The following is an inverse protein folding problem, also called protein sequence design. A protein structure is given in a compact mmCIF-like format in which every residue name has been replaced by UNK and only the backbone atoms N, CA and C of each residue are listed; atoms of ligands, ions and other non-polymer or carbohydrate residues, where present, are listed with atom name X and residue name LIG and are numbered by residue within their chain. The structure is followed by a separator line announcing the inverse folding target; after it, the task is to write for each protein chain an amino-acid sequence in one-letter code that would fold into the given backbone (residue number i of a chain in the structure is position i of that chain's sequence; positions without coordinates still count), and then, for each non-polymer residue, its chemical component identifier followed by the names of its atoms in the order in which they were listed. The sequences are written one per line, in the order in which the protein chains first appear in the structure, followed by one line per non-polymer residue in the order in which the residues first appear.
data_IF_199069886274
#
_entry.id   IF_199069886274
#
_cell.length_a   1.000
_cell.length_b   1.000
_cell.length_c   1.000
_cell.angle_alpha   90.00
_cell.angle_beta   90.00
_cell.angle_gamma   90.00
#
_symmetry.space_group_name_H-M   'P 1'
#
loop_
_entity.id
_entity.type
_entity.pdbx_description
1 polymer ?
#
# COMPACT_ATOMS: atom_id res chain seq x y z
N UNK A 1 27.85 -18.53 23.31
CA UNK A 1 26.50 -18.78 24.01
C UNK A 1 25.62 -19.78 23.01
N UNK A 2 25.06 -20.51 23.56
CA UNK A 2 24.42 -21.54 23.15
C UNK A 2 22.87 -20.94 22.93
N UNK A 3 22.66 -21.09 21.95
CA UNK A 3 21.44 -20.54 21.09
C UNK A 3 20.26 -21.58 21.53
N UNK A 4 19.36 -21.58 22.38
CA UNK A 4 18.21 -22.30 22.69
C UNK A 4 17.76 -23.29 21.29
N UNK A 5 17.67 -24.59 21.26
CA UNK A 5 16.97 -25.44 20.12
C UNK A 5 16.09 -25.02 20.39
N UNK A 6 15.18 -24.17 19.46
CA UNK A 6 14.05 -24.16 18.82
C UNK A 6 13.10 -24.74 18.15
N UNK A 7 12.20 -25.27 19.49
CA UNK A 7 11.42 -26.37 18.97
C UNK A 7 10.22 -26.43 17.80
N UNK A 8 9.92 -26.98 16.86
CA UNK A 8 8.86 -26.59 16.11
C UNK A 8 7.59 -26.18 16.45
N UNK A 9 7.31 -25.10 16.37
CA UNK A 9 6.38 -24.16 16.73
C UNK A 9 5.83 -22.92 16.53
N UNK A 10 4.99 -22.54 16.97
CA UNK A 10 4.36 -20.94 16.19
C UNK A 10 5.45 -19.75 16.64
N UNK A 11 5.98 -19.32 15.74
CA UNK A 11 6.84 -18.15 16.68
C UNK A 11 6.74 -16.63 15.82
N UNK A 12 6.48 -15.77 16.21
CA UNK A 12 6.27 -14.31 15.99
C UNK A 12 7.43 -14.07 15.10
N UNK A 13 7.68 -13.10 14.14
CA UNK A 13 8.34 -12.76 13.25
C UNK A 13 8.51 -11.37 13.53
N UNK A 14 9.34 -11.02 12.81
CA UNK A 14 9.76 -9.05 13.10
C UNK A 14 8.63 -8.22 12.09
N UNK A 15 7.96 -8.80 11.29
CA UNK A 15 7.17 -8.25 10.65
C UNK A 15 5.42 -8.67 11.40
N UNK A 16 5.36 -9.04 13.03
CA UNK A 16 4.33 -9.11 13.73
C UNK A 16 3.98 -10.11 13.60
N UNK A 17 3.86 -10.74 12.37
CA UNK A 17 2.78 -11.98 12.37
C UNK A 17 3.52 -13.43 12.92
N UNK A 18 2.33 -14.46 12.97
CA UNK A 18 3.34 -15.80 13.38
C UNK A 18 3.51 -16.53 12.42
N UNK A 19 4.63 -16.97 12.38
CA UNK A 19 5.40 -18.17 11.86
C UNK A 19 5.72 -19.29 12.05
N UNK A 20 5.47 -20.57 11.32
CA UNK A 20 5.42 -21.96 11.47
C UNK A 20 7.07 -22.24 11.58
N UNK A 21 7.73 -22.17 12.94
CA UNK A 21 9.42 -22.80 12.84
C UNK A 21 8.98 -24.53 12.26
N UNK A 22 9.77 -24.87 11.87
CA UNK A 22 9.84 -26.59 11.71
C UNK A 22 11.09 -27.48 12.16
N UNK A 23 11.99 -26.46 12.99
CA UNK A 23 13.44 -27.26 14.27
C UNK A 23 14.42 -26.61 13.23
N UNK A 24 14.47 -26.37 11.85
CA UNK A 24 15.58 -26.28 10.87
C UNK A 24 15.20 -24.65 10.54
N UNK A 25 14.36 -24.51 9.80
CA UNK A 25 14.11 -23.24 9.26
C UNK A 25 12.57 -22.68 9.03
N UNK A 26 12.48 -21.77 8.99
CA UNK A 26 11.22 -21.19 9.00
C UNK A 26 10.44 -20.94 7.67
N UNK A 27 9.21 -21.59 8.12
CA UNK A 27 8.23 -21.81 6.66
C UNK A 27 7.48 -21.01 6.11
N UNK A 28 6.46 -21.39 5.41
CA UNK A 28 6.00 -20.51 4.40
C UNK A 28 4.45 -20.42 5.28
N UNK A 29 4.30 -20.93 6.19
CA UNK A 29 3.20 -21.26 7.32
C UNK A 29 2.70 -19.95 8.25
N UNK A 30 2.15 -19.36 7.75
CA UNK A 30 1.38 -18.26 8.49
C UNK A 30 0.50 -18.45 9.24
N UNK A 31 0.42 -18.23 10.88
CA UNK A 31 -0.65 -18.86 11.47
C UNK A 31 -1.90 -18.06 10.59
N UNK A 32 -3.28 -19.18 11.09
CA UNK A 32 -4.29 -18.42 10.63
C UNK A 32 -4.54 -17.07 11.14
N UNK A 33 -4.55 -15.96 10.74
CA UNK A 33 -5.22 -14.92 11.68
C UNK A 33 -7.12 -15.26 12.20
N UNK A 34 -6.77 -15.26 13.62
CA UNK A 34 -8.11 -16.07 14.15
C UNK A 34 -9.02 -15.54 13.58
N UNK A 35 -9.71 -16.54 12.49
CA UNK A 35 -11.15 -15.85 12.05
C UNK A 35 -12.07 -16.54 12.88
N UNK A 36 -12.80 -15.18 13.57
CA UNK A 36 -13.76 -15.28 14.78
C UNK A 36 -14.22 -16.64 15.00
N UNK A 37 -13.59 -17.67 15.49
CA UNK A 37 -14.70 -18.92 15.48
C UNK A 37 -15.51 -18.31 16.98
N UNK A 38 -16.88 -18.35 16.34
CA UNK A 38 -17.81 -18.42 17.01
C UNK A 38 -18.16 -19.18 18.06
N UNK A 39 -17.35 -19.31 18.77
CA UNK A 39 -17.81 -20.01 19.96
C UNK A 39 -18.55 -19.59 20.94
N UNK A 40 -19.56 -20.66 21.08
CA UNK A 40 -20.60 -20.24 21.60
C UNK A 40 -20.11 -20.03 23.37
N UNK A 41 -20.65 -19.09 23.62
CA UNK A 41 -20.84 -18.98 25.25
C UNK A 41 -20.37 -19.53 26.11
N UNK A 42 -18.99 -18.93 26.49
CA UNK A 42 -18.59 -18.55 27.94
C UNK A 42 -17.23 -18.11 27.67
N UNK A 43 -18.02 -17.02 29.03
CA UNK A 43 -16.79 -16.37 30.15
C UNK A 43 -16.08 -14.72 29.90
N UNK A 44 -16.67 -13.88 30.86
CA UNK A 44 -15.91 -12.38 30.67
C UNK A 44 -15.18 -11.88 30.00
N UNK A 45 -16.05 -10.53 29.23
CA UNK A 45 -15.22 -9.53 28.37
C UNK A 45 -14.34 -8.53 29.66
N UNK A 46 -13.19 -9.15 29.77
CA UNK A 46 -12.08 -7.73 30.18
C UNK A 46 -12.29 -6.95 29.20
N UNK A 47 -12.20 -5.85 28.99
CA UNK A 47 -12.21 -4.50 28.19
C UNK A 47 -10.87 -4.19 27.30
N UNK A 48 -10.79 -5.43 26.74
CA UNK A 48 -9.09 -5.60 26.03
C UNK A 48 -9.34 -4.28 25.05
N UNK A 49 -8.95 -3.21 25.02
CA UNK A 49 -9.45 -2.18 23.85
C UNK A 49 -7.87 -3.17 22.33
N UNK A 50 -8.54 -3.72 21.63
CA UNK A 50 -7.81 -4.48 20.59
C UNK A 50 -7.20 -3.34 19.57
N UNK A 51 -6.16 -2.85 19.65
CA UNK A 51 -5.79 -1.48 18.84
C UNK A 51 -5.66 -2.33 17.04
N UNK A 52 -6.44 -2.23 17.14
CA UNK A 52 -6.08 -2.78 15.24
C UNK A 52 -5.69 -1.97 14.26
N UNK A 53 -4.13 -2.42 14.17
CA UNK A 53 -3.40 -1.30 13.30
C UNK A 53 -3.54 -2.18 12.31
N UNK A 54 -4.28 -1.68 11.59
CA UNK A 54 -4.99 -1.60 10.26
C UNK A 54 -3.56 -2.09 9.68
N UNK A 55 -3.42 -3.19 9.01
CA UNK A 55 -2.00 -3.15 7.99
C UNK A 55 -2.42 -2.26 6.99
N UNK A 56 -1.48 -1.66 6.58
CA UNK A 56 -1.32 -0.27 5.58
C UNK A 56 -1.03 -0.94 4.26
N UNK A 57 -2.31 -1.16 3.70
CA UNK A 57 -2.60 -2.07 2.33
C UNK A 57 -2.16 -0.64 1.56
N UNK A 58 -1.09 -0.62 1.15
CA UNK A 58 -1.10 0.34 0.05
C UNK A 58 -1.71 0.18 -1.37
N UNK A 59 -2.61 1.41 -1.18
CA UNK A 59 -3.73 1.59 -2.04
C UNK A 59 -3.17 2.05 -3.52
N UNK A 60 -2.89 0.60 -4.03
CA UNK A 60 -2.13 0.78 -5.72
C UNK A 60 -3.07 1.22 -6.62
N UNK A 61 -4.70 1.64 -6.32
CA UNK A 61 -5.91 2.18 -7.11
C UNK A 61 -5.66 3.70 -7.10
N UNK A 62 -5.28 3.95 -5.56
CA UNK A 62 -5.53 5.47 -4.86
C UNK A 62 -3.82 5.86 -5.58
N UNK A 63 -2.82 5.43 -5.94
CA UNK A 63 -1.64 5.70 -6.17
C UNK A 63 -1.42 6.22 -7.34
N UNK A 64 -2.29 4.93 -8.59
CA UNK A 64 -2.02 5.36 -9.76
C UNK A 64 -3.05 6.66 -9.98
N UNK A 65 -4.32 6.50 -9.74
CA UNK A 65 -5.11 7.73 -9.36
C UNK A 65 -4.34 8.95 -9.36
N UNK A 66 -3.99 9.17 -8.31
CA UNK A 66 -3.48 10.09 -7.54
C UNK A 66 -2.25 10.53 -8.88
N UNK A 67 -1.40 9.46 -9.38
CA UNK A 67 -0.30 9.93 -10.46
C UNK A 67 -1.07 10.41 -11.74
N UNK A 68 -2.03 9.74 -11.84
CA UNK A 68 -2.95 10.46 -13.10
C UNK A 68 -3.37 12.04 -12.70
N UNK A 69 -3.88 12.30 -11.63
CA UNK A 69 -4.09 13.36 -11.42
C UNK A 69 -3.26 14.72 -11.67
N UNK A 70 -2.15 14.42 -10.81
CA UNK A 70 -1.07 15.04 -11.09
C UNK A 70 -0.11 15.32 -12.31
N UNK A 71 0.03 13.98 -12.83
CA UNK A 71 0.55 14.59 -13.87
C UNK A 71 -0.33 14.68 -15.60
N UNK A 72 -2.00 14.55 -15.13
CA UNK A 72 -2.57 15.36 -16.18
C UNK A 72 -2.80 16.87 -15.83
N UNK A 73 -3.07 17.35 -14.74
CA UNK A 73 -2.53 18.47 -14.47
C UNK A 73 -1.31 19.34 -14.70
N UNK A 74 -0.80 18.72 -14.78
CA UNK A 74 0.59 19.40 -15.25
C UNK A 74 1.06 19.21 -16.72
N UNK A 75 0.14 18.21 -17.12
CA UNK A 75 0.19 18.45 -19.00
C UNK A 75 -0.59 18.96 -19.36
N UNK A 76 -1.92 19.46 -18.75
CA UNK A 76 -2.90 21.04 -19.23
C UNK A 76 -2.17 21.96 -19.05
N UNK A 77 -1.72 22.08 -17.68
CA UNK A 77 -0.85 23.55 -17.20
C UNK A 77 0.24 24.07 -18.34
N UNK A 78 0.88 23.46 -19.15
CA UNK A 78 1.97 23.11 -19.63
C UNK A 78 2.04 23.17 -21.43
N UNK A 79 0.92 22.28 -21.67
CA UNK A 79 0.67 21.98 -23.29
C UNK A 79 -1.04 22.78 -23.37
N UNK A 80 -1.64 23.73 -22.31
CA UNK A 80 -2.57 24.59 -22.90
C UNK A 80 -1.76 26.01 -22.98
N UNK A 81 -0.92 26.75 -22.10
CA UNK A 81 -0.39 28.02 -22.96
C UNK A 81 0.90 27.89 -24.27
N UNK A 82 1.31 26.47 -23.85
CA UNK A 82 1.75 25.91 -25.28
C UNK A 82 1.34 26.41 -26.71
N UNK A 83 0.18 25.55 -26.43
CA UNK A 83 -0.53 25.57 -27.71
C UNK A 83 -1.56 26.70 -27.82
N UNK A 84 -1.72 27.47 -26.88
CA UNK A 84 -2.18 29.11 -27.24
C UNK A 84 -1.39 29.47 -28.18
N UNK A 85 -0.12 29.26 -27.66
CA UNK A 85 1.58 30.26 -28.26
C UNK A 85 1.59 30.34 -28.89
N UNK A 86 1.36 28.84 -29.34
CA UNK A 86 1.78 28.07 -30.69
C UNK A 86 1.01 28.44 -32.41
N UNK A 87 -0.84 28.44 -31.88
CA UNK A 87 -1.59 28.79 -32.39
C UNK A 87 -1.20 30.44 -32.80
N UNK A 88 -1.12 31.39 -31.74
CA UNK A 88 -0.87 32.99 -32.29
C UNK A 88 0.45 33.25 -32.84
N UNK A 89 1.27 31.60 -32.92
CA UNK A 89 2.93 32.18 -34.06
C UNK A 89 2.20 31.98 -35.54
N UNK A 90 1.20 31.21 -36.16
CA UNK A 90 0.54 31.34 -37.03
C UNK A 90 -0.32 31.75 -37.82
N UNK A 91 -0.31 33.13 -37.06
CA UNK A 91 -1.36 34.19 -37.32
C UNK A 91 -0.18 35.37 -37.78
N UNK A 92 1.27 35.33 -37.16
CA UNK A 92 2.27 36.78 -37.56
C UNK A 92 2.96 36.18 -38.71
N UNK A 93 3.09 35.31 -39.50
CA UNK A 93 3.57 35.14 -40.95
C UNK A 93 2.79 35.72 -41.85
N UNK A 94 1.47 35.83 -41.86
CA UNK A 94 0.51 36.61 -42.86
C UNK A 94 -0.02 37.82 -43.12
N UNK A 95 0.99 38.87 -42.18
CA UNK A 95 1.37 39.88 -42.25
C UNK A 95 2.59 40.90 -42.39
N UNK A 96 3.44 40.85 -43.02
CA UNK A 96 4.55 41.62 -43.58
C UNK A 96 5.35 41.28 -45.06
N UNK A 97 4.09 41.75 -46.18
CA UNK A 97 4.70 42.69 -47.14
C UNK A 97 3.20 42.71 -47.88
N UNK A 98 3.51 43.79 -48.01
CA UNK A 98 2.73 44.70 -48.66
C UNK A 98 2.78 46.56 -48.48
#
# INVERSE_FOLDING_TARGET
MTTPLQEAGWYPDVSGVTRFWDGHAWTDRLAPSPTQAIAPLATIQAPYTMVTTSAKRTSHGLHLFLTIITGGIWAILVWLPITIIHRFQHEKTTTRVG
#
